data_IF_536410786527
#
_entry.id   IF_536410786527
#
_cell.length_a   1.000
_cell.length_b   1.000
_cell.length_c   1.000
_cell.angle_alpha   90.00
_cell.angle_beta   90.00
_cell.angle_gamma   90.00
#
_symmetry.space_group_name_H-M   'P 1'
#
loop_
_entity.id
_entity.type
_entity.pdbx_description
1 polymer ?
#
# COMPACT_ATOMS: atom_id res chain seq x y z
N UNK A 1 41.17 18.42 14.61
CA UNK A 1 40.61 18.79 13.43
C UNK A 1 40.47 18.07 12.32
N UNK A 2 39.63 17.53 11.96
CA UNK A 2 39.00 16.68 10.61
C UNK A 2 38.37 18.17 10.03
N UNK A 3 39.06 18.56 8.80
CA UNK A 3 38.63 19.87 7.86
C UNK A 3 38.24 18.82 6.32
N UNK A 4 36.96 18.80 6.48
CA UNK A 4 36.51 18.43 5.08
C UNK A 4 37.05 18.91 3.84
N UNK A 5 37.73 19.09 2.56
CA UNK A 5 37.82 19.89 1.24
C UNK A 5 36.98 19.34 0.59
N UNK A 6 36.13 20.13 -0.12
CA UNK A 6 35.54 19.43 -1.26
C UNK A 6 35.77 20.31 -2.43
N UNK A 7 36.95 19.14 -3.36
CA UNK A 7 37.73 19.54 -4.95
C UNK A 7 36.61 19.95 -5.93
N UNK A 8 35.58 18.97 -5.97
CA UNK A 8 34.60 19.06 -6.86
C UNK A 8 33.31 18.29 -6.20
N UNK A 9 32.08 19.08 -7.01
CA UNK A 9 30.51 18.57 -6.95
C UNK A 9 30.07 18.46 -7.87
N UNK A 10 29.39 16.98 -8.27
CA UNK A 10 28.27 17.64 -9.47
C UNK A 10 26.88 16.71 -8.48
N UNK A 11 25.78 16.66 -9.58
CA UNK A 11 24.51 16.06 -9.10
C UNK A 11 24.71 14.68 -9.65
N UNK A 12 24.65 13.50 -8.83
CA UNK A 12 24.61 12.35 -9.34
C UNK A 12 23.77 11.82 -10.19
N UNK A 13 23.81 11.15 -10.63
CA UNK A 13 22.76 10.29 -12.23
C UNK A 13 22.10 9.03 -10.99
N UNK A 14 21.04 8.64 -12.21
CA UNK A 14 20.32 7.42 -11.57
C UNK A 14 21.60 5.74 -12.27
N UNK A 15 21.79 5.48 -11.23
CA UNK A 15 22.68 4.06 -10.96
C UNK A 15 24.07 4.37 -10.76
N UNK A 16 24.32 6.39 -10.20
CA UNK A 16 25.70 6.77 -9.50
C UNK A 16 25.49 6.16 -8.05
N UNK A 17 24.61 5.85 -6.93
CA UNK A 17 24.37 5.63 -6.09
C UNK A 17 23.25 4.32 -5.72
N UNK A 18 23.80 3.78 -4.24
CA UNK A 18 22.61 2.76 -4.11
C UNK A 18 21.72 3.80 -3.35
N UNK A 19 20.55 3.28 -3.26
CA UNK A 19 19.38 4.35 -3.16
C UNK A 19 19.03 4.19 -1.68
N UNK A 20 19.55 2.33 -1.41
CA UNK A 20 19.38 1.60 0.17
C UNK A 20 20.28 2.28 1.22
N UNK A 21 21.60 2.80 0.76
CA UNK A 21 22.58 3.53 1.58
C UNK A 21 22.93 4.73 1.84
N UNK A 22 21.02 5.69 1.43
CA UNK A 22 20.93 6.57 1.90
C UNK A 22 19.81 7.75 2.20
N UNK A 23 18.78 6.67 1.85
CA UNK A 23 17.41 6.67 2.54
C UNK A 23 16.84 4.79 2.74
N UNK A 24 15.60 5.35 3.87
CA UNK A 24 15.02 4.69 4.62
C UNK A 24 14.79 3.81 3.30
N UNK A 25 14.63 1.99 3.19
CA UNK A 25 14.31 1.04 2.31
C UNK A 25 14.03 0.03 2.89
N UNK A 26 12.93 -0.89 2.52
CA UNK A 26 12.86 -2.28 2.64
C UNK A 26 13.93 -3.19 3.10
N UNK A 27 13.86 -3.92 4.06
CA UNK A 27 14.75 -5.30 4.22
C UNK A 27 14.55 -6.22 3.63
N UNK A 28 13.22 -6.37 2.77
CA UNK A 28 12.36 -7.82 1.79
C UNK A 28 13.29 -7.68 0.31
N UNK A 29 13.47 -8.29 -0.01
CA UNK A 29 13.77 -8.48 -1.58
C UNK A 29 12.26 -7.79 -2.61
N UNK A 30 12.69 -6.60 -2.90
CA UNK A 30 11.46 -5.76 -3.56
C UNK A 30 10.90 -6.89 -4.77
N UNK A 31 11.54 -7.61 -5.70
CA UNK A 31 11.42 -8.16 -6.67
C UNK A 31 10.11 -9.51 -6.17
N UNK A 32 11.01 -10.24 -5.03
CA UNK A 32 10.38 -11.56 -4.17
C UNK A 32 9.17 -10.83 -3.96
N UNK A 33 8.98 -9.80 -3.04
CA UNK A 33 7.63 -9.24 -2.50
C UNK A 33 6.37 -8.95 -3.76
N UNK A 34 6.94 -8.43 -4.92
CA UNK A 34 6.13 -8.60 -5.58
C UNK A 34 5.99 -9.72 -6.52
N UNK A 35 6.93 -10.34 -7.01
CA UNK A 35 6.48 -12.13 -6.98
C UNK A 35 5.11 -12.43 -5.96
N UNK A 36 5.39 -12.34 -5.26
CA UNK A 36 4.40 -12.80 -4.09
C UNK A 36 3.31 -12.18 -4.26
N UNK A 37 3.40 -11.07 -4.54
CA UNK A 37 1.73 -9.89 -4.69
C UNK A 37 1.08 -10.66 -6.24
N UNK A 38 1.79 -10.82 -6.96
CA UNK A 38 1.43 -11.16 -8.21
C UNK A 38 0.88 -12.73 -8.30
N UNK A 39 1.10 -13.42 -7.14
CA UNK A 39 0.66 -14.69 -6.80
C UNK A 39 -0.78 -14.56 -6.29
N UNK A 40 -0.71 -13.89 -5.75
CA UNK A 40 -2.26 -13.28 -5.29
C UNK A 40 -3.28 -13.19 -6.22
N UNK A 41 -2.97 -11.80 -7.18
CA UNK A 41 -3.27 -11.68 -8.20
C UNK A 41 -3.91 -12.88 -9.37
N UNK A 42 -2.82 -13.81 -9.47
CA UNK A 42 -3.05 -14.94 -9.87
C UNK A 42 -4.55 -15.94 -9.35
N UNK A 43 -4.79 -15.97 -8.10
CA UNK A 43 -5.53 -16.30 -7.22
C UNK A 43 -6.85 -15.57 -7.58
N UNK A 44 -6.92 -14.63 -7.95
CA UNK A 44 -8.23 -14.35 -8.41
C UNK A 44 -8.93 -14.73 -9.49
N UNK A 45 -10.25 -15.58 -9.43
CA UNK A 45 -11.19 -16.11 -10.67
C UNK A 45 -12.10 -15.43 -10.86
N UNK A 46 -12.51 -14.36 -10.56
CA UNK A 46 -13.33 -13.66 -11.05
C UNK A 46 -12.40 -12.69 -12.32
N UNK A 47 -12.83 -12.89 -13.44
CA UNK A 47 -12.54 -12.06 -14.40
C UNK A 47 -12.42 -10.63 -14.42
N UNK A 48 -13.73 -9.81 -14.14
CA UNK A 48 -13.46 -8.62 -14.24
C UNK A 48 -12.85 -8.12 -13.02
N UNK A 49 -12.49 -8.67 -12.08
CA UNK A 49 -11.52 -7.86 -11.07
C UNK A 49 -10.36 -8.45 -10.92
N UNK A 50 -10.04 -9.82 -11.41
CA UNK A 50 -8.52 -9.90 -12.23
C UNK A 50 -8.35 -9.26 -13.04
N UNK A 51 -8.55 -8.92 -14.18
CA UNK A 51 -8.66 -7.62 -15.06
C UNK A 51 -8.25 -6.39 -14.45
N UNK A 52 -8.99 -5.86 -13.81
CA UNK A 52 -8.98 -4.59 -13.12
C UNK A 52 -7.70 -4.48 -12.28
N UNK A 53 -7.70 -5.30 -11.48
CA UNK A 53 -6.11 -5.26 -10.94
C UNK A 53 -4.85 -5.62 -11.78
N UNK A 54 -4.71 -6.36 -12.90
CA UNK A 54 -3.95 -6.50 -13.49
C UNK A 54 -3.54 -5.00 -14.41
N UNK A 55 -5.07 -4.40 -14.70
CA UNK A 55 -4.50 -3.02 -15.41
C UNK A 55 -3.13 -2.38 -14.71
N UNK A 56 -3.21 -2.07 -13.30
CA UNK A 56 -2.05 -1.57 -12.90
C UNK A 56 -1.12 -2.48 -12.53
N UNK A 57 -1.39 -4.09 -11.75
CA UNK A 57 -0.14 -4.35 -11.23
C UNK A 57 0.52 -5.30 -12.33
N UNK A 58 0.20 -5.51 -13.58
CA UNK A 58 0.55 -6.15 -14.56
C UNK A 58 0.77 -5.84 -16.01
N UNK A 59 -0.13 -4.65 -16.40
CA UNK A 59 0.26 -4.21 -17.45
C UNK A 59 0.74 -2.44 -17.49
N UNK A 60 0.53 -1.84 -16.53
CA UNK A 60 0.95 -0.69 -16.48
C UNK A 60 2.59 -0.36 -15.65
N UNK A 61 3.99 -0.77 -16.59
CA UNK A 61 5.19 -0.25 -16.39
C UNK A 61 5.44 0.40 -15.29
N UNK A 62 4.94 1.60 -15.56
CA UNK A 62 5.03 3.40 -15.12
C UNK A 62 4.36 3.43 -13.69
N UNK A 63 3.06 2.80 -13.56
CA UNK A 63 2.89 2.59 -12.13
C UNK A 63 3.70 1.30 -11.29
N UNK A 64 3.88 0.47 -12.56
CA UNK A 64 4.23 -0.52 -11.46
C UNK A 64 6.03 -0.20 -10.83
N UNK A 65 6.69 0.04 -11.72
CA UNK A 65 7.85 0.87 -11.20
C UNK A 65 8.06 1.88 -9.87
N UNK A 66 6.60 2.70 -10.02
CA UNK A 66 6.77 3.51 -8.86
C UNK A 66 6.37 3.04 -7.71
N UNK A 67 5.40 2.12 -8.00
CA UNK A 67 4.34 1.38 -6.84
C UNK A 67 5.98 0.35 -5.92
N UNK A 68 6.59 -0.16 -6.84
CA UNK A 68 7.56 -0.79 -6.20
C UNK A 68 8.69 -0.16 -5.19
N UNK A 69 8.91 1.15 -5.72
CA UNK A 69 10.01 2.28 -5.07
C UNK A 69 9.08 3.29 -3.93
N UNK A 70 7.71 3.42 -3.76
CA UNK A 70 7.01 3.96 -3.24
C UNK A 70 7.14 3.41 -1.64
N UNK A 71 6.74 4.73 -0.70
CA UNK A 71 6.53 4.67 0.76
C UNK A 71 4.79 4.27 0.74
N UNK A 72 4.68 3.68 1.84
CA UNK A 72 3.24 3.21 2.72
C UNK A 72 3.02 5.20 3.53
N UNK A 73 3.76 5.66 3.57
CA UNK A 73 3.02 6.91 4.57
C UNK A 73 4.39 7.82 4.30
N UNK A 74 4.34 9.16 4.46
CA UNK A 74 5.02 10.18 5.35
C UNK A 74 5.99 9.58 6.19
N UNK A 75 5.96 9.29 7.13
CA UNK A 75 6.71 9.27 7.99
C UNK A 75 6.26 7.78 9.33
N UNK A 76 4.95 7.42 9.73
CA UNK A 76 4.26 6.56 10.32
C UNK A 76 4.28 5.46 9.54
N UNK A 77 4.79 3.88 9.61
CA UNK A 77 4.34 2.50 9.51
C UNK A 77 4.93 2.41 7.90
N UNK A 78 5.75 1.88 7.44
CA UNK A 78 6.18 1.52 5.90
C UNK A 78 6.85 2.80 4.99
N UNK A 79 6.69 3.99 5.88
CA UNK A 79 7.31 5.10 5.89
C UNK A 79 9.33 4.92 5.08
N UNK A 80 9.26 4.05 4.05
CA UNK A 80 10.40 3.95 3.39
C UNK A 80 10.34 3.47 2.10
N UNK A 81 11.23 3.22 1.26
CA UNK A 81 11.26 2.52 -0.03
C UNK A 81 10.94 1.09 -0.56
N UNK A 82 9.46 1.32 -0.61
CA UNK A 82 9.02 -0.03 -0.80
C UNK A 82 8.33 -0.39 0.41
N UNK A 83 7.74 0.23 0.78
CA UNK A 83 7.16 -0.17 2.07
C UNK A 83 5.79 0.05 1.52
N UNK A 84 5.00 0.62 0.48
CA UNK A 84 3.65 0.39 0.03
C UNK A 84 3.48 -1.16 -0.64
N UNK A 85 4.69 -1.76 -1.54
CA UNK A 85 4.52 -2.82 -1.46
C UNK A 85 4.65 -3.74 -0.70
N UNK A 86 5.67 -3.58 0.70
CA UNK A 86 5.30 -4.62 1.64
C UNK A 86 4.10 -4.79 2.31
N UNK A 87 3.65 -3.03 2.41
CA UNK A 87 2.15 -3.17 3.38
C UNK A 87 1.15 -3.91 2.00
N UNK A 88 1.11 -3.47 1.31
CA UNK A 88 -0.13 -3.84 0.14
C UNK A 88 0.12 -5.77 0.54
N UNK A 89 1.21 -6.12 0.27
CA UNK A 89 1.73 -7.75 0.54
C UNK A 89 1.20 -8.37 2.16
N UNK A 90 1.34 -7.13 2.90
CA UNK A 90 1.16 -8.05 4.48
C UNK A 90 0.05 -7.53 4.74
N UNK A 91 -1.02 -6.76 4.48
CA UNK A 91 -2.36 -6.65 4.14
C UNK A 91 -3.12 -7.91 3.32
N UNK A 92 -2.84 -8.15 2.17
CA UNK A 92 -3.11 -9.22 1.40
C UNK A 92 -2.78 -10.27 2.23
N UNK A 93 -1.90 -10.43 2.52
CA UNK A 93 -1.63 -12.02 3.61
C UNK A 93 -2.45 -12.14 4.97
N UNK A 94 -2.95 -11.06 5.59
CA UNK A 94 -3.79 -10.97 6.63
C UNK A 94 -5.12 -11.49 5.98
N UNK A 95 -5.45 -10.98 4.81
CA UNK A 95 -6.86 -11.52 4.29
C UNK A 95 -6.89 -12.33 3.68
N UNK A 96 -6.21 -13.14 3.39
CA UNK A 96 -6.16 -14.65 3.61
C UNK A 96 -6.25 -15.66 4.32
N UNK A 97 -5.41 -15.08 5.63
CA UNK A 97 -5.67 -15.49 6.88
C UNK A 97 -7.69 -15.23 7.03
N UNK A 98 -7.80 -14.21 6.93
CA UNK A 98 -9.19 -14.24 7.49
C UNK A 98 -10.05 -14.73 6.10
N UNK A 99 -9.84 -15.52 4.85
CA UNK A 99 -10.55 -16.35 4.05
C UNK A 99 -10.44 -17.52 4.24
N UNK A 100 -9.44 -17.96 4.92
CA UNK A 100 -9.37 -19.72 5.16
C UNK A 100 -9.83 -19.81 6.79
N UNK A 101 -9.70 -18.86 7.43
CA UNK A 101 -10.44 -18.79 8.88
C UNK A 101 -11.88 -18.21 8.77
N UNK A 102 -12.72 -17.77 8.48
CA UNK A 102 -14.10 -17.59 7.88
C UNK A 102 -14.52 -17.64 6.38
N UNK A 103 -15.91 -18.84 6.45
CA UNK A 103 -16.30 -19.06 4.96
C UNK A 103 -17.01 -18.17 4.78
N UNK A 104 -17.09 -16.54 5.40
CA UNK A 104 -18.28 -15.39 4.91
C UNK A 104 -17.87 -14.54 3.52
N UNK A 105 -16.42 -14.46 3.53
CA UNK A 105 -15.89 -13.46 2.53
C UNK A 105 -15.79 -14.23 1.03
N UNK A 106 -16.17 -13.15 0.30
CA UNK A 106 -15.85 -13.28 -1.34
C UNK A 106 -14.35 -13.29 -1.32
N UNK A 107 -14.02 -14.19 -1.46
CA UNK A 107 -11.83 -14.30 -1.94
C UNK A 107 -11.45 -13.41 -2.66
N UNK A 108 -12.26 -13.14 -3.72
CA UNK A 108 -11.32 -12.55 -5.13
C UNK A 108 -11.59 -11.02 -4.38
N UNK A 109 -13.03 -10.58 -4.27
CA UNK A 109 -13.41 -9.15 -4.47
C UNK A 109 -12.72 -9.19 -3.01
N UNK A 110 -12.24 -9.56 -2.01
CA UNK A 110 -11.35 -9.16 -0.88
C UNK A 110 -9.71 -8.95 -1.09
N UNK A 111 -9.24 -9.80 -1.72
CA UNK A 111 -8.09 -9.92 -2.44
C UNK A 111 -7.91 -8.54 -3.53
N UNK A 112 -9.12 -8.75 -4.62
CA UNK A 112 -8.72 -7.47 -5.14
C UNK A 112 -8.84 -5.63 -4.51
N UNK A 113 -9.83 -5.94 -3.41
CA UNK A 113 -9.61 -4.71 -2.56
C UNK A 113 -8.35 -4.48 -1.56
N UNK A 114 -7.93 -5.47 -1.27
CA UNK A 114 -6.38 -5.47 -0.78
C UNK A 114 -5.83 -4.72 -1.58
N UNK A 115 -5.18 -5.38 -2.62
CA UNK A 115 -4.64 -4.27 -3.49
C UNK A 115 -5.09 -3.50 -3.87
N UNK A 116 -6.02 -3.05 -4.01
CA UNK A 116 -6.18 -1.52 -4.59
C UNK A 116 -6.44 -0.35 -3.51
N UNK A 117 -6.21 -0.82 -2.16
CA UNK A 117 -7.14 0.00 -1.36
C UNK A 117 -5.61 1.41 -1.15
N UNK A 118 -4.94 1.13 -1.11
CA UNK A 118 -3.74 2.27 -1.08
C UNK A 118 -3.09 2.66 -2.13
N UNK A 119 -3.62 2.16 -3.10
CA UNK A 119 -3.14 2.39 -4.94
C UNK A 119 -3.16 4.14 -4.99
N UNK A 120 -3.73 4.93 -4.36
CA UNK A 120 -3.45 6.02 -4.81
C UNK A 120 -2.50 6.98 -3.97
N UNK A 121 -1.93 6.19 -3.04
CA UNK A 121 -0.60 6.72 -2.22
C UNK A 121 0.51 7.04 -3.12
N UNK A 122 0.95 6.32 -4.36
CA UNK A 122 1.47 6.57 -5.44
C UNK A 122 1.02 8.19 -6.50
N UNK A 123 0.13 8.51 -6.31
CA UNK A 123 -0.30 10.29 -6.66
C UNK A 123 -0.19 10.78 -5.49
N UNK A 124 -0.30 10.59 -4.37
CA UNK A 124 -0.66 11.49 -2.84
C UNK A 124 0.70 11.53 -2.47
N UNK A 125 1.98 11.03 -2.42
CA UNK A 125 3.13 11.23 -2.17
C UNK A 125 3.63 11.07 -3.42
N UNK A 126 5.03 12.50 -2.79
CA UNK A 126 6.33 12.60 -3.68
C UNK A 126 7.28 11.45 -3.90
N UNK A 127 7.65 11.00 -5.15
CA UNK A 127 8.96 10.22 -4.63
C UNK A 127 10.17 10.42 -3.86
N UNK A 128 10.70 9.50 -3.64
CA UNK A 128 12.06 9.78 -2.66
C UNK A 128 13.04 10.69 -3.79
N UNK A 129 13.90 11.43 -2.88
CA UNK A 129 13.96 12.05 -1.43
C UNK A 129 12.74 12.76 -0.74
N UNK A 130 12.13 13.15 -1.37
CA UNK A 130 11.24 14.11 -0.73
C UNK A 130 9.65 13.54 -0.13
N UNK A 131 9.01 12.14 -0.46
CA UNK A 131 8.34 11.41 0.02
C UNK A 131 7.55 12.20 1.27
N UNK A 132 6.90 13.55 0.33
CA UNK A 132 5.97 14.75 0.88
C UNK A 132 4.50 14.31 0.02
N UNK A 133 3.93 15.28 0.44
CA UNK A 133 2.25 15.29 -0.14
C UNK A 133 2.37 16.30 -1.23
N UNK A 134 2.08 15.62 -2.66
CA UNK A 134 1.57 16.17 -3.74
C UNK A 134 0.44 17.18 -3.36
N UNK A 135 0.12 17.98 -4.45
CA UNK A 135 -0.92 19.11 -4.28
C UNK A 135 -2.56 18.31 -4.44
N UNK A 136 -2.30 17.22 -5.31
CA UNK A 136 -3.32 16.25 -5.02
C UNK A 136 -3.73 15.39 -4.19
N UNK A 137 -2.54 14.83 -3.28
CA UNK A 137 -2.33 14.76 -1.88
C UNK A 137 -3.23 15.38 -1.15
N UNK A 138 -2.80 16.30 -0.80
CA UNK A 138 -3.27 17.57 0.24
C UNK A 138 -4.69 18.27 -0.26
N UNK A 139 -5.28 17.99 -1.53
CA UNK A 139 -6.91 18.34 -1.83
C UNK A 139 -7.62 16.86 -2.37
N UNK A 140 -7.25 15.77 -2.26
CA UNK A 140 -7.95 15.06 -2.35
C UNK A 140 -7.58 13.69 -1.32
N UNK A 141 -6.99 13.20 -1.16
CA UNK A 141 -6.17 12.39 -0.73
C UNK A 141 -6.00 10.99 -1.25
N UNK A 142 -5.75 9.85 -0.83
CA UNK A 142 -4.89 8.96 -1.62
C UNK A 142 -6.48 8.16 -1.64
N UNK A 143 -7.49 8.16 -0.38
CA UNK A 143 -8.88 7.15 -0.98
C UNK A 143 -9.20 7.75 -2.05
N UNK A 144 -9.33 8.56 -2.34
CA UNK A 144 -10.49 9.32 -2.95
C UNK A 144 -9.81 9.13 -5.08
N UNK A 145 -8.16 9.24 -4.65
CA UNK A 145 -7.33 9.30 -5.73
C UNK A 145 -7.37 7.53 -5.83
N UNK A 146 -7.16 6.55 -5.11
CA UNK A 146 -7.36 4.98 -5.11
C UNK A 146 -8.68 4.26 -6.39
N UNK A 147 -10.02 5.71 -5.58
CA UNK A 147 -11.48 4.99 -6.41
C UNK A 147 -11.61 5.22 -7.78
N UNK A 148 -10.63 6.62 -7.99
CA UNK A 148 -10.34 7.42 -9.10
C UNK A 148 -9.89 6.01 -10.04
N UNK A 149 -8.79 5.62 -9.70
CA UNK A 149 -7.24 4.82 -10.49
C UNK A 149 -8.31 3.47 -10.52
N UNK A 150 -8.99 2.65 -9.46
CA UNK A 150 -10.14 1.61 -9.76
C UNK A 150 -11.08 1.53 -10.70
N UNK A 151 -11.51 2.93 -10.26
CA UNK A 151 -12.65 3.17 -11.66
C UNK A 151 -12.38 3.20 -13.54
N UNK A 152 -10.92 4.05 -13.27
CA UNK A 152 -10.00 3.89 -14.43
C UNK A 152 -9.78 2.50 -15.19
N UNK A 153 -9.05 1.52 -14.53
CA UNK A 153 -9.35 0.11 -14.20
C UNK A 153 -10.71 -0.08 -14.91
N UNK A 154 -11.41 -0.41 -14.09
CA UNK A 154 -12.75 -0.70 -14.32
C UNK A 154 -13.60 -0.13 -15.49
N UNK A 155 -13.86 0.99 -15.81
CA UNK A 155 -13.97 1.21 -17.20
C UNK A 155 -13.39 1.09 -18.38
N UNK A 156 -12.24 0.34 -18.37
CA UNK A 156 -11.48 0.23 -19.55
C UNK A 156 -11.71 -1.94 -20.21
N UNK A 157 -12.33 -2.34 -18.82
CA UNK A 157 -13.64 -3.85 -19.33
C UNK A 157 -14.83 -3.80 -19.67
N UNK A 158 -15.03 -3.61 -20.95
CA UNK A 158 -16.30 -4.12 -20.95
C UNK A 158 -17.60 -4.78 -20.44
N UNK A 159 -18.78 -4.50 -19.93
CA UNK A 159 -19.40 -5.35 -19.37
C UNK A 159 -19.67 -5.86 -17.66
N UNK A 160 -18.17 -4.65 -17.24
CA UNK A 160 -18.06 -5.10 -15.69
C UNK A 160 -19.05 -4.76 -15.28
N UNK A 161 -19.51 -6.08 -13.91
CA UNK A 161 -20.66 -5.97 -13.68
C UNK A 161 -20.74 -4.53 -12.54
N UNK A 162 -21.94 -3.79 -12.88
CA UNK A 162 -21.86 -2.25 -11.93
C UNK A 162 -22.12 -2.64 -10.20
N UNK A 163 -22.71 -3.76 -9.38
CA UNK A 163 -22.87 -4.17 -8.28
C UNK A 163 -21.43 -4.82 -7.77
N UNK A 164 -20.86 -5.33 -8.46
CA UNK A 164 -19.49 -5.66 -8.32
C UNK A 164 -18.27 -4.54 -8.72
N UNK A 165 -18.65 -3.91 -9.47
CA UNK A 165 -17.81 -2.31 -9.28
C UNK A 165 -17.81 -1.40 -7.91
N UNK A 166 -18.93 -1.42 -7.46
CA UNK A 166 -19.15 -0.79 -6.44
C UNK A 166 -19.03 -1.46 -5.58
N UNK A 167 -18.92 -2.16 -5.01
CA UNK A 167 -18.54 -3.14 -3.78
C UNK A 167 -17.06 -3.06 -3.80
N UNK A 168 -16.24 -3.02 -4.87
CA UNK A 168 -14.32 -2.39 -4.88
C UNK A 168 -14.29 -1.40 -4.52
N UNK A 169 -15.08 -0.68 -4.91
CA UNK A 169 -15.34 0.95 -4.48
C UNK A 169 -15.73 0.78 -2.82
N UNK A 170 -16.58 0.29 -2.41
CA UNK A 170 -17.01 0.40 -0.96
C UNK A 170 -15.82 -0.16 -0.29
N UNK A 171 -15.27 -1.22 -0.66
CA UNK A 171 -13.67 -1.85 0.38
C UNK A 171 -12.90 -0.40 0.31
N UNK A 172 -12.29 -0.42 -0.69
CA UNK A 172 -11.35 1.35 -0.80
C UNK A 172 -11.82 2.28 -0.28
N UNK A 173 -13.23 2.73 -0.17
CA UNK A 173 -13.90 4.18 0.10
C UNK A 173 -13.76 3.69 2.31
N UNK A 174 -14.08 2.35 2.60
CA UNK A 174 -14.07 2.07 4.23
C UNK A 174 -13.20 1.68 4.56
N UNK A 175 -11.96 1.27 3.95
CA UNK A 175 -10.76 0.96 4.91
C UNK A 175 -10.06 1.07 5.71
N UNK A 176 -10.09 2.56 5.84
CA UNK A 176 -9.56 3.17 7.52
C UNK A 176 -10.48 3.17 8.24
N UNK A 177 -11.88 2.43 8.40
CA UNK A 177 -12.57 2.02 9.24
C UNK A 177 -13.64 3.00 9.43
N UNK A 178 -13.47 3.79 10.22
CA UNK A 178 -13.95 4.87 10.81
C UNK A 178 -14.25 6.70 10.43
N UNK A 179 -14.77 7.18 10.17
CA UNK A 179 -14.91 8.35 10.02
C UNK A 179 -13.72 9.65 10.61
N UNK A 180 -13.08 9.13 11.77
CA UNK A 180 -12.68 9.91 13.11
C UNK A 180 -11.08 9.69 12.39
N UNK A 181 -10.87 8.32 11.50
CA UNK A 181 -9.56 7.98 11.06
C UNK A 181 -9.15 8.66 9.38
N UNK A 182 -10.46 9.30 9.18
CA UNK A 182 -10.39 10.05 7.58
C UNK A 182 -11.22 8.60 6.71
N UNK A 183 -11.77 8.15 7.06
CA UNK A 183 -12.52 6.99 6.12
C UNK A 183 -14.05 7.45 5.78
N UNK A 184 -13.99 7.87 4.47
CA UNK A 184 -15.20 8.61 4.09
C UNK A 184 -16.25 7.87 4.43
N UNK A 185 -16.32 6.36 4.27
CA UNK A 185 -17.67 5.76 4.72
C UNK A 185 -17.09 4.77 5.96
N UNK A 186 -18.18 3.96 6.54
CA UNK A 186 -17.56 3.23 7.27
C UNK A 186 -17.64 1.75 6.65
N UNK A 187 -17.39 0.32 6.89
CA UNK A 187 -17.46 -1.02 6.38
C UNK A 187 -18.87 -1.25 6.41
N UNK A 188 -19.66 -1.24 5.59
CA UNK A 188 -20.71 -2.08 5.53
C UNK A 188 -20.87 -3.89 4.63
N UNK A 189 -19.36 -3.73 3.82
CA UNK A 189 -19.55 -5.62 3.20
C UNK A 189 -18.54 -5.95 4.24
N UNK A 190 -18.63 -7.41 4.44
CA UNK A 190 -17.99 -7.99 4.90
C UNK A 190 -16.39 -8.05 4.56
N UNK A 191 -15.95 -7.99 3.56
CA UNK A 191 -14.79 -7.71 3.18
C UNK A 191 -14.49 -6.40 3.63
N UNK A 192 -14.90 -4.89 3.42
CA UNK A 192 -14.71 -3.95 3.80
C UNK A 192 -13.92 -3.96 5.01
N UNK A 193 -15.09 -5.22 6.22
CA UNK A 193 -14.54 -5.04 7.45
C UNK A 193 -13.09 -5.64 7.35
N UNK A 194 -13.28 -7.02 6.97
CA UNK A 194 -11.86 -7.41 7.13
C UNK A 194 -10.34 -6.84 6.49
N UNK A 195 -10.56 -6.21 5.02
CA UNK A 195 -9.81 -5.15 4.59
C UNK A 195 -9.33 -4.15 6.19
N UNK A 196 -10.41 -3.29 6.46
CA UNK A 196 -9.96 -2.38 7.86
C UNK A 196 -9.19 -2.92 8.70
N UNK A 197 -9.82 -4.01 9.08
CA UNK A 197 -9.50 -5.07 10.70
C UNK A 197 -7.51 -5.45 9.80
N UNK A 198 -7.21 -6.22 8.64
CA UNK A 198 -6.29 -6.35 8.21
C UNK A 198 -5.02 -4.88 7.97
N UNK A 199 -5.51 -3.91 7.73
CA UNK A 199 -4.97 -2.95 6.98
C UNK A 199 -4.55 -2.33 8.69
N UNK A 200 -5.04 -2.03 9.40
CA UNK A 200 -4.60 -1.49 10.88
C UNK A 200 -4.51 -2.28 11.71
N UNK A 201 -4.24 -3.36 11.65
CA UNK A 201 -3.24 -4.62 11.89
C UNK A 201 -1.71 -4.39 11.73
N UNK A 202 -1.73 -4.63 10.15
CA UNK A 202 -0.37 -4.51 9.88
C UNK A 202 0.03 -3.13 9.93
N UNK A 203 -0.26 -1.74 10.24
CA UNK A 203 0.03 -0.24 10.52
C UNK A 203 0.39 -0.41 12.30
N UNK A 204 -0.17 -1.04 12.87
CA UNK A 204 0.44 -1.20 14.15
C UNK A 204 1.20 -1.82 14.41
N UNK A 205 1.45 -3.21 13.93
CA UNK A 205 2.48 -4.51 14.30
C UNK A 205 3.86 -3.80 13.36
N UNK A 206 3.83 -2.95 12.28
CA UNK A 206 4.91 -2.38 11.63
C UNK A 206 5.49 -1.00 12.25
N UNK A 207 4.58 -0.33 12.89
CA UNK A 207 5.08 0.74 13.90
C UNK A 207 5.79 0.17 15.14
N UNK A 208 4.80 -0.94 15.83
CA UNK A 208 5.86 -1.32 16.79
C UNK A 208 6.79 -2.10 16.24
N UNK A 209 7.22 -2.67 15.51
CA UNK A 209 8.28 -3.69 14.86
C UNK A 209 9.38 -2.20 14.33
N UNK A 210 9.16 -1.00 14.22
CA UNK A 210 10.44 -0.47 13.63
C UNK A 210 10.49 0.91 15.57
N UNK A 211 9.81 0.70 16.21
CA UNK A 211 9.96 1.51 17.71
C UNK A 211 11.09 0.41 18.09
N UNK A 212 10.76 -0.98 18.06
CA UNK A 212 11.68 -2.23 18.51
C UNK A 212 13.17 -2.01 17.75
N UNK A 213 13.14 -1.82 16.37
CA UNK A 213 14.32 -1.69 15.83
C UNK A 213 15.11 -0.91 16.59
N UNK A 214 14.44 0.19 16.57
CA UNK A 214 15.16 1.88 16.77
C UNK A 214 15.68 1.64 18.09
N UNK A 215 14.88 0.96 19.39
CA UNK A 215 15.58 0.83 20.54
C UNK A 215 16.18 -0.31 20.60
N UNK A 216 16.70 -1.15 19.59
CA UNK A 216 16.79 -2.29 20.08
C UNK A 216 16.53 -3.53 21.32
N UNK A 217 15.58 -3.22 21.32
CA UNK A 217 15.06 -4.46 22.28
C UNK A 217 13.54 -4.72 21.52
N UNK A 218 12.83 -5.92 22.45
CA UNK A 218 11.86 -6.28 22.33
C UNK A 218 10.78 -6.20 23.48
N UNK A 219 11.66 -5.93 24.61
CA UNK A 219 11.06 -5.85 25.59
C UNK A 219 9.58 -5.01 25.73
N UNK A 220 8.86 -5.06 26.94
CA UNK A 220 8.16 -3.85 27.59
C UNK A 220 8.76 -2.59 27.19
N UNK A 221 7.99 -1.77 26.35
CA UNK A 221 7.97 -0.19 26.26
C UNK A 221 7.62 0.81 27.48
N UNK A 222 6.66 -0.13 27.43
CA UNK A 222 5.31 0.76 28.82
C UNK A 222 4.18 0.85 28.03
N UNK A 223 2.98 1.58 28.27
CA UNK A 223 1.52 1.63 27.76
C UNK A 223 2.06 2.89 26.27
N UNK A 224 1.56 2.49 25.24
CA UNK A 224 1.71 3.57 24.81
C UNK A 224 0.41 3.52 24.12
N UNK A 225 0.21 4.77 23.68
CA UNK A 225 -1.29 5.15 22.99
C UNK A 225 -1.23 4.67 21.30
N UNK A 226 -0.39 4.74 20.68
CA UNK A 226 -0.71 4.26 19.18
C UNK A 226 -0.91 2.50 19.11
N UNK A 227 -1.33 2.01 19.90
CA UNK A 227 -1.45 0.83 20.12
C UNK A 227 -2.41 0.03 21.04
#
# INVERSE_FOLDING_TARGET
NLQLNIKQLRRADEGDYVPADYMPTSENSVEGMYEALLGYVKQIENPYLRQAVEYYFVKDEAFIKRFKSHSAAKSVHHGFSGGLLEHTLSVTRLCEYYVRAYGIFNKDLLYAAALFHDIGKTKELSPFPDNDYTDDGQLLGHIVIGVEMANDAIRSIPDFPEKLANELKHCIVAHHGELEYGSPKKPALAEALALNHADCTDAKFQTLKEIFKDKNTSDWLGYNRLF
#
